data_IF_161626507669
#
_entry.id   IF_161626507669
#
_cell.length_a   1.000
_cell.length_b   1.000
_cell.length_c   1.000
_cell.angle_alpha   90.00
_cell.angle_beta   90.00
_cell.angle_gamma   90.00
#
_symmetry.space_group_name_H-M   'P 1'
#
loop_
_entity.id
_entity.type
_entity.pdbx_description
1 polymer ?
#
# COMPACT_ATOMS: atom_id res chain seq x y z
N UNK A 1 27.51 34.38 2.89
CA UNK A 1 27.14 33.26 1.79
C UNK A 1 27.02 31.97 2.81
N UNK A 2 26.08 31.73 3.08
CA UNK A 2 26.07 30.22 3.65
C UNK A 2 25.16 29.23 2.33
N UNK A 3 26.07 28.88 1.64
CA UNK A 3 25.54 27.66 0.49
C UNK A 3 24.88 26.63 1.51
N UNK A 4 23.96 25.59 0.74
CA UNK A 4 23.24 24.94 1.72
C UNK A 4 23.07 23.82 0.76
N UNK A 5 23.55 22.64 1.21
CA UNK A 5 23.25 21.37 0.68
C UNK A 5 21.88 20.78 1.04
N UNK A 6 20.68 20.85 0.89
CA UNK A 6 20.11 19.71 2.55
C UNK A 6 19.10 18.88 1.82
N UNK A 7 19.42 17.81 2.38
CA UNK A 7 18.56 17.05 2.27
C UNK A 7 17.65 16.44 3.13
N UNK A 8 16.31 15.83 2.63
CA UNK A 8 15.34 15.93 3.29
C UNK A 8 15.21 14.80 3.64
N UNK A 9 14.96 13.61 4.64
CA UNK A 9 14.68 12.48 4.96
C UNK A 9 13.01 12.68 5.69
N UNK A 10 12.39 11.75 5.17
CA UNK A 10 11.04 11.31 5.48
C UNK A 10 10.72 10.42 6.38
N UNK A 11 9.70 10.30 7.95
CA UNK A 11 10.11 9.63 8.48
C UNK A 11 8.23 9.51 8.34
N UNK A 12 8.04 7.95 8.78
CA UNK A 12 6.11 7.95 9.18
C UNK A 12 5.82 7.09 10.52
N UNK A 13 5.53 7.95 11.16
CA UNK A 13 4.88 6.55 12.39
C UNK A 13 4.28 5.69 11.61
N UNK A 14 4.96 4.65 12.17
CA UNK A 14 4.36 2.94 11.21
C UNK A 14 3.40 2.30 12.10
N UNK A 15 2.10 2.57 11.87
CA UNK A 15 0.62 1.79 12.40
C UNK A 15 1.32 0.41 12.21
N UNK A 16 1.10 -0.68 12.81
CA UNK A 16 0.88 -2.21 12.63
C UNK A 16 -0.47 -2.79 12.78
N UNK A 17 -0.65 -3.44 11.34
CA UNK A 17 -1.92 -4.03 11.43
C UNK A 17 -1.31 -5.68 11.35
N UNK A 18 -1.95 -6.89 11.48
CA UNK A 18 -1.86 -7.96 11.23
C UNK A 18 -3.03 -8.87 10.76
N UNK A 19 -1.85 -10.31 10.17
CA UNK A 19 -3.07 -11.37 9.11
C UNK A 19 -2.86 -12.58 9.79
N UNK A 20 -3.55 -13.35 9.43
CA UNK A 20 -3.28 -14.68 10.14
C UNK A 20 -3.83 -16.03 8.74
N UNK A 21 -3.00 -16.72 8.23
CA UNK A 21 -3.03 -17.79 7.32
C UNK A 21 -4.08 -19.04 8.29
N UNK A 22 -5.34 -19.25 8.12
CA UNK A 22 -5.86 -20.05 9.13
C UNK A 22 -5.32 -21.80 8.70
N UNK A 23 -5.62 -21.75 7.34
CA UNK A 23 -5.40 -23.40 6.87
C UNK A 23 -4.69 -22.88 5.49
N UNK A 24 -4.39 -24.59 4.93
CA UNK A 24 -3.89 -24.87 3.83
C UNK A 24 -4.86 -24.88 2.93
N UNK A 25 -4.82 -24.66 1.19
CA UNK A 25 -5.37 -25.20 0.55
C UNK A 25 -5.73 -26.58 -0.24
N UNK A 26 -6.43 -27.26 -0.07
CA UNK A 26 -6.32 -28.79 -0.65
C UNK A 26 -5.37 -28.80 -1.76
N UNK A 27 -5.08 -28.04 -2.60
CA UNK A 27 -4.57 -28.29 -3.77
C UNK A 27 -2.82 -27.68 -3.75
N UNK A 28 -2.64 -27.25 -2.55
CA UNK A 28 -1.03 -26.37 -2.25
C UNK A 28 -0.90 -27.05 -1.01
N UNK A 29 -0.70 -28.27 -0.82
CA UNK A 29 -0.15 -28.99 0.79
C UNK A 29 0.90 -28.40 1.58
N UNK A 30 1.57 -27.60 0.79
CA UNK A 30 2.96 -26.79 1.28
C UNK A 30 2.03 -25.70 1.98
N UNK A 31 2.12 -25.46 3.14
CA UNK A 31 1.92 -24.50 3.70
C UNK A 31 2.79 -23.04 4.02
N UNK A 32 3.82 -23.58 3.84
CA UNK A 32 5.49 -22.60 3.75
C UNK A 32 5.40 -22.29 2.68
N UNK A 33 4.67 -22.58 1.56
CA UNK A 33 4.56 -22.21 0.33
C UNK A 33 4.00 -21.11 -0.12
N UNK A 34 2.52 -21.65 0.28
CA UNK A 34 0.92 -20.87 0.85
C UNK A 34 1.57 -19.43 1.42
N UNK A 35 2.27 -19.75 2.35
CA UNK A 35 2.53 -18.37 3.27
C UNK A 35 3.62 -17.45 3.12
N UNK A 36 4.43 -18.13 1.65
CA UNK A 36 5.56 -17.13 1.32
C UNK A 36 4.64 -16.12 -0.16
N UNK A 37 3.36 -16.52 -0.84
CA UNK A 37 2.88 -16.14 -1.71
C UNK A 37 1.97 -15.06 -1.13
N UNK A 38 1.32 -15.60 -0.11
CA UNK A 38 0.36 -14.63 0.79
C UNK A 38 1.17 -12.95 0.97
N UNK A 39 2.54 -13.56 1.69
CA UNK A 39 3.52 -12.78 2.37
C UNK A 39 3.69 -11.61 1.02
N UNK A 40 4.18 -12.55 0.17
CA UNK A 40 4.69 -11.67 -1.24
C UNK A 40 3.64 -10.53 -1.85
N UNK A 41 2.59 -11.11 -1.96
CA UNK A 41 1.11 -10.20 -2.32
C UNK A 41 1.10 -9.31 -1.31
N UNK A 42 1.17 -9.40 0.18
CA UNK A 42 0.80 -8.39 1.24
C UNK A 42 2.01 -7.56 0.94
N UNK A 43 3.34 -7.75 1.11
CA UNK A 43 4.40 -6.33 0.53
C UNK A 43 4.55 -6.01 -0.36
N UNK A 44 3.63 -6.11 -1.40
CA UNK A 44 3.59 -5.50 -2.53
C UNK A 44 2.81 -4.05 -1.90
N UNK A 45 1.71 -4.38 -1.48
CA UNK A 45 1.29 -2.91 -1.06
C UNK A 45 1.93 -2.50 0.19
N UNK A 46 2.06 -3.24 0.90
CA UNK A 46 2.92 -2.73 2.36
C UNK A 46 3.99 -1.32 2.02
N UNK A 47 4.69 -1.60 0.96
CA UNK A 47 5.49 -0.87 0.34
C UNK A 47 5.18 1.41 0.14
N UNK A 48 3.96 0.83 0.26
CA UNK A 48 3.12 1.94 -0.76
C UNK A 48 1.63 2.43 0.07
N UNK A 49 1.59 1.49 2.03
CA UNK A 49 0.86 1.99 2.99
C UNK A 49 1.54 2.61 3.86
N UNK A 50 1.05 3.12 4.73
CA UNK A 50 1.11 4.32 5.85
C UNK A 50 1.45 3.04 7.07
N UNK A 51 1.05 1.79 6.73
CA UNK A 51 1.06 1.14 7.84
C UNK A 51 1.69 -0.65 7.59
N UNK A 52 2.16 -0.93 7.96
CA UNK A 52 2.81 -2.26 8.20
C UNK A 52 1.73 -3.63 8.50
N UNK A 53 1.89 -5.10 7.90
CA UNK A 53 0.96 -5.74 8.35
C UNK A 53 2.23 -7.33 8.40
N UNK A 54 2.19 -8.05 9.73
CA UNK A 54 2.70 -8.84 10.48
C UNK A 54 1.72 -10.50 10.28
N UNK A 55 2.24 -11.69 10.05
CA UNK A 55 2.07 -12.80 10.10
C UNK A 55 1.79 -12.70 11.88
N UNK A 56 0.48 -13.10 11.99
CA UNK A 56 0.33 -13.98 13.14
C UNK A 56 0.00 -15.54 13.47
N UNK A 57 -0.03 -15.96 14.27
CA UNK A 57 -0.87 -17.64 14.34
C UNK A 57 -2.24 -17.84 14.19
N UNK A 58 -2.48 -19.09 13.19
CA UNK A 58 -4.36 -18.98 13.37
C UNK A 58 -5.09 -18.50 14.49
N UNK A 59 -5.03 -19.01 15.69
CA UNK A 59 -5.32 -18.71 16.96
C UNK A 59 -6.14 -17.59 17.19
N UNK A 60 -4.60 -16.65 16.68
CA UNK A 60 -4.65 -15.23 17.39
C UNK A 60 -5.90 -14.54 16.95
N UNK A 61 -6.71 -13.66 17.46
CA UNK A 61 -7.20 -12.82 16.35
C UNK A 61 -6.57 -11.54 15.54
N UNK A 62 -6.74 -11.43 14.41
CA UNK A 62 -6.16 -11.05 13.42
C UNK A 62 -7.33 -9.75 12.45
N UNK A 63 -6.36 -8.80 12.14
CA UNK A 63 -7.07 -7.51 11.52
C UNK A 63 -7.84 -8.08 10.41
N UNK A 64 -6.84 -9.09 9.84
CA UNK A 64 -7.30 -10.02 7.91
C UNK A 64 -7.14 -11.58 8.52
N UNK A 65 -7.96 -12.28 8.54
CA UNK A 65 -8.04 -13.62 8.30
C UNK A 65 -7.79 -13.91 6.94
N UNK A 66 -7.19 -14.97 6.29
CA UNK A 66 -6.74 -15.87 5.16
C UNK A 66 -7.23 -16.83 5.77
N UNK A 67 -8.27 -17.65 4.73
CA UNK A 67 -8.49 -18.95 4.72
C UNK A 67 -9.13 -19.71 3.28
N UNK A 68 -9.15 -20.75 2.88
CA UNK A 68 -9.34 -21.40 2.18
C UNK A 68 -10.71 -22.45 2.34
N UNK A 69 -12.05 -22.06 1.87
CA UNK A 69 -13.06 -22.19 2.05
C UNK A 69 -13.80 -23.04 0.73
N UNK A 70 -15.14 -23.70 1.11
CA UNK A 70 -16.04 -24.18 -0.29
C UNK A 70 -17.49 -23.89 0.32
N UNK A 71 -18.23 -23.50 -1.09
CA UNK A 71 -19.63 -22.92 -0.98
C UNK A 71 -20.10 -22.36 -0.33
N UNK A 72 -20.94 -23.09 0.84
CA UNK A 72 -21.37 -22.17 2.35
C UNK A 72 -20.51 -21.87 3.58
N UNK A 73 -20.00 -20.86 3.64
CA UNK A 73 -18.83 -20.88 4.29
C UNK A 73 -19.04 -19.60 5.73
N UNK A 74 -20.32 -19.75 5.84
CA UNK A 74 -20.33 -18.91 7.53
C UNK A 74 -20.56 -17.07 6.80
N UNK A 75 -20.38 -16.87 5.77
CA UNK A 75 -20.51 -15.49 5.31
C UNK A 75 -21.62 -15.37 4.19
N UNK A 76 -22.38 -14.20 3.98
CA UNK A 76 -23.84 -13.84 2.97
C UNK A 76 -23.33 -14.35 1.62
N UNK A 77 -21.81 -14.55 1.45
CA UNK A 77 -21.27 -15.17 -0.26
C UNK A 77 -20.74 -16.38 -0.53
N UNK A 78 -21.88 -17.41 -0.47
CA UNK A 78 -21.09 -18.73 -0.95
C UNK A 78 -20.62 -18.57 -2.50
N UNK A 79 -19.49 -19.82 -2.54
CA UNK A 79 -18.96 -19.83 -3.44
C UNK A 79 -19.50 -21.07 -4.34
N UNK A 80 -19.38 -20.78 -5.76
CA UNK A 80 -19.67 -21.61 -6.68
C UNK A 80 -18.95 -22.88 -7.15
N UNK A 81 -17.96 -23.62 -6.69
CA UNK A 81 -17.17 -24.22 -6.84
C UNK A 81 -16.17 -24.24 -7.99
N UNK A 82 -15.38 -25.08 -8.68
CA UNK A 82 -14.56 -24.01 -10.04
C UNK A 82 -14.58 -23.53 -11.10
N UNK A 83 -14.04 -22.03 -11.55
CA UNK A 83 -14.16 -21.02 -11.88
C UNK A 83 -15.07 -20.21 -11.47
N UNK A 84 -14.96 -19.02 -12.05
CA UNK A 84 -16.29 -17.75 -11.79
C UNK A 84 -15.67 -17.38 -10.67
N UNK A 85 -15.76 -17.76 -9.17
CA UNK A 85 -15.36 -16.84 -8.34
C UNK A 85 -14.51 -17.61 -7.41
N UNK A 86 -13.26 -17.00 -7.74
CA UNK A 86 -11.96 -17.36 -7.31
C UNK A 86 -11.72 -16.85 -5.79
N UNK A 87 -12.14 -16.31 -5.48
CA UNK A 87 -11.94 -15.43 -4.14
C UNK A 87 -13.14 -14.46 -3.57
N UNK A 88 -13.11 -14.01 -2.40
CA UNK A 88 -13.73 -12.27 -2.07
C UNK A 88 -13.44 -12.08 -0.88
N UNK A 89 -13.19 -10.62 -0.25
CA UNK A 89 -13.05 -10.15 0.20
C UNK A 89 -13.84 -8.99 0.84
N UNK A 90 -13.89 -8.41 2.38
CA UNK A 90 -14.78 -7.72 2.82
C UNK A 90 -13.49 -6.36 3.16
N UNK A 91 -14.51 -5.58 3.07
CA UNK A 91 -13.63 -4.10 3.50
C UNK A 91 -13.56 -3.81 5.20
N UNK A 92 -12.51 -2.93 5.19
CA UNK A 92 -11.49 -2.85 6.47
C UNK A 92 -13.15 -2.23 7.35
N UNK A 93 -13.15 -3.13 8.70
CA UNK A 93 -14.64 -2.90 9.61
C UNK A 93 -14.31 -4.27 10.39
N UNK A 94 -15.34 -3.81 11.61
CA UNK A 94 -15.15 -5.07 12.90
C UNK A 94 -15.56 -6.34 12.35
N UNK A 95 -15.32 -7.43 12.65
CA UNK A 95 -15.92 -9.02 13.05
C UNK A 95 -15.12 -9.41 11.40
N UNK A 96 -15.73 -9.69 10.29
CA UNK A 96 -15.15 -10.30 9.14
C UNK A 96 -14.59 -9.20 8.61
N UNK A 97 -14.91 -7.98 8.87
CA UNK A 97 -13.98 -6.94 7.99
C UNK A 97 -12.25 -7.10 7.73
N UNK A 98 -12.31 -6.84 6.85
CA UNK A 98 -10.76 -7.01 6.25
C UNK A 98 -10.32 -8.82 6.04
N UNK A 99 -11.35 -9.89 6.01
CA UNK A 99 -11.03 -10.60 5.89
C UNK A 99 -11.08 -11.30 4.16
N UNK A 100 -10.33 -12.21 3.83
CA UNK A 100 -10.18 -12.67 2.48
C UNK A 100 -10.65 -14.23 2.63
N UNK A 101 -11.07 -14.41 2.03
CA UNK A 101 -11.79 -16.21 1.29
C UNK A 101 -10.81 -16.53 0.05
N UNK A 102 -10.86 -18.13 -0.33
CA UNK A 102 -10.48 -18.33 -1.27
C UNK A 102 -10.92 -19.45 -1.28
N UNK A 103 -11.84 -19.59 -2.60
CA UNK A 103 -12.32 -21.18 -2.86
C UNK A 103 -11.75 -22.18 -2.93
N UNK A 104 -11.32 -22.99 -2.22
CA UNK A 104 -10.66 -24.22 -2.10
C UNK A 104 -10.62 -25.29 -3.37
N UNK A 105 -12.34 -25.12 -4.12
CA UNK A 105 -12.48 -26.20 -4.82
C UNK A 105 -12.07 -25.54 -6.32
N UNK A 106 -10.99 -24.58 -6.21
CA UNK A 106 -10.29 -23.68 -7.45
C UNK A 106 -8.60 -24.88 -7.23
N UNK A 107 -7.54 -24.62 -8.38
CA UNK A 107 -6.41 -25.51 -8.30
C UNK A 107 -5.76 -24.20 -8.29
N UNK A 108 -5.66 -24.18 -7.28
CA UNK A 108 -4.41 -23.05 -6.70
C UNK A 108 -3.16 -23.56 -7.31
N UNK A 109 -2.14 -22.41 -7.68
CA UNK A 109 -0.79 -23.08 -7.94
C UNK A 109 0.02 -21.83 -7.47
N UNK A 110 1.26 -22.14 -7.17
CA UNK A 110 1.97 -20.74 -7.33
C UNK A 110 2.68 -20.34 -8.13
N UNK A 111 2.23 -21.18 -9.53
CA UNK A 111 2.55 -20.84 -11.12
C UNK A 111 1.41 -19.62 -11.75
N UNK A 112 1.53 -19.10 -12.51
CA UNK A 112 0.69 -17.91 -13.18
C UNK A 112 -0.74 -18.56 -13.88
N UNK A 113 -0.89 -19.51 -13.94
CA UNK A 113 -2.35 -19.84 -14.35
C UNK A 113 -3.40 -19.49 -13.86
N UNK A 114 -3.40 -20.34 -12.40
CA UNK A 114 -4.56 -19.92 -11.29
C UNK A 114 -3.41 -19.31 -9.89
N UNK A 115 -2.81 -18.15 -10.06
CA UNK A 115 -1.68 -17.46 -9.43
C UNK A 115 -2.37 -17.35 -7.65
N UNK A 116 -1.97 -17.72 -6.39
CA UNK A 116 -2.44 -17.53 -5.43
C UNK A 116 -1.85 -16.47 -5.09
N UNK A 117 -0.74 -15.91 -5.45
CA UNK A 117 -0.26 -14.19 -5.40
C UNK A 117 -1.11 -13.16 -5.66
N UNK A 118 -1.32 -13.69 -7.13
CA UNK A 118 -2.09 -12.53 -8.27
C UNK A 118 -3.75 -12.36 -7.31
N UNK A 119 -4.12 -13.61 -7.02
CA UNK A 119 -5.53 -13.30 -6.49
C UNK A 119 -5.46 -13.05 -5.17
N UNK A 120 -4.79 -12.99 -3.87
CA UNK A 120 -4.64 -12.02 -3.06
C UNK A 120 -3.95 -11.08 -3.01
N UNK A 121 -3.34 -11.21 -3.67
CA UNK A 121 -3.14 -9.12 -4.01
C UNK A 121 -4.20 -8.60 -4.48
N UNK A 122 -5.29 -9.34 -5.49
CA UNK A 122 -6.08 -8.38 -5.65
C UNK A 122 -6.98 -8.26 -4.39
N UNK A 123 -7.47 -9.61 -3.49
CA UNK A 123 -8.27 -9.68 -2.50
C UNK A 123 -8.23 -8.73 -1.58
N UNK A 124 -6.33 -8.78 -0.95
CA UNK A 124 -6.25 -7.96 0.14
C UNK A 124 -6.32 -6.11 -0.25
N UNK A 125 -6.22 -5.89 -1.69
CA UNK A 125 -6.10 -4.64 -2.10
C UNK A 125 -7.84 -3.90 -1.32
N UNK A 126 -9.05 -5.09 -1.53
CA UNK A 126 -10.35 -5.22 -0.78
C UNK A 126 -10.34 -4.79 0.53
N UNK A 127 -9.46 -5.64 1.00
CA UNK A 127 -8.95 -5.72 2.61
C UNK A 127 -8.17 -4.23 3.20
N UNK A 128 -8.11 -3.78 2.23
CA UNK A 128 -7.37 -2.27 2.90
C UNK A 128 -8.38 -0.94 2.18
N UNK A 129 -9.70 -1.76 1.90
CA UNK A 129 -10.70 -0.83 1.60
C UNK A 129 -10.90 -0.23 -0.17
N UNK A 130 -10.13 -0.45 -1.17
CA UNK A 130 -10.19 -0.51 -2.45
C UNK A 130 -10.99 -0.90 -3.15
N UNK A 131 -11.51 0.12 -4.14
CA UNK A 131 -12.58 -0.66 -4.86
C UNK A 131 -11.99 -1.62 -6.38
N UNK A 132 -13.12 -1.85 -6.93
CA UNK A 132 -12.43 -2.32 -8.61
C UNK A 132 -12.18 -1.13 -9.11
N UNK A 133 -11.13 -1.60 -9.72
CA UNK A 133 -10.53 -0.46 -11.15
C UNK A 133 -11.00 -1.31 -12.27
N UNK A 134 -11.10 0.34 -13.31
CA UNK A 134 -11.79 0.13 -14.68
C UNK A 134 -10.74 -0.15 -15.31
N UNK A 135 -9.51 -0.32 -15.21
CA UNK A 135 -8.09 -0.61 -15.93
C UNK A 135 -7.48 -1.68 -16.28
N UNK A 136 -7.48 -2.14 -17.06
CA UNK A 136 -6.87 -3.72 -17.11
C UNK A 136 -5.97 -3.64 -16.81
N UNK A 137 -4.61 -3.35 -16.97
CA UNK A 137 -3.52 -3.46 -16.07
C UNK A 137 -3.58 -3.41 -14.57
N UNK A 138 -4.46 -3.14 -13.76
CA UNK A 138 -4.48 -2.69 -12.59
C UNK A 138 -4.73 -4.18 -11.63
N UNK A 139 -3.99 -4.39 -11.24
CA UNK A 139 -4.62 -5.73 -9.72
C UNK A 139 -5.76 -5.12 -9.63
N UNK A 140 -6.47 -4.46 -9.43
CA UNK A 140 -7.92 -4.97 -8.89
C UNK A 140 -8.76 -4.50 -10.06
N UNK A 141 -8.54 -5.09 -11.28
CA UNK A 141 -9.43 -4.76 -12.07
C UNK A 141 -10.07 -6.47 -12.07
N UNK A 142 -11.26 -6.29 -12.14
CA UNK A 142 -12.52 -7.30 -11.48
C UNK A 142 -12.30 -8.65 -12.28
N UNK A 143 -11.57 -8.63 -13.28
CA UNK A 143 -11.39 -10.14 -14.05
C UNK A 143 -10.43 -10.79 -14.49
N UNK A 144 -9.56 -12.03 -13.80
CA UNK A 144 -8.65 -12.35 -13.44
C UNK A 144 -8.08 -12.29 -14.45
N UNK A 145 -6.80 -11.79 -14.61
CA UNK A 145 -5.72 -12.30 -15.82
C UNK A 145 -4.71 -13.49 -15.46
N UNK A 146 -4.43 -13.95 -16.51
CA UNK A 146 -4.10 -15.52 -16.75
C UNK A 146 -2.41 -15.29 -16.87
N UNK A 147 -2.07 -15.84 -16.28
CA UNK A 147 -0.42 -15.94 -16.77
C UNK A 147 0.16 -14.47 -17.21
N UNK A 148 -0.17 -13.95 -16.29
CA UNK A 148 0.48 -12.74 -15.76
C UNK A 148 1.10 -12.55 -14.46
N UNK A 149 2.51 -12.19 -14.38
CA UNK A 149 3.52 -11.44 -12.97
C UNK A 149 2.45 -10.58 -12.67
N UNK A 150 2.04 -11.01 -11.22
CA UNK A 150 1.77 -9.65 -10.39
C UNK A 150 2.16 -8.36 -9.82
N UNK A 151 1.19 -7.49 -10.30
CA UNK A 151 2.10 -6.01 -10.28
C UNK A 151 1.31 -4.73 -10.13
N UNK A 152 1.35 -4.16 -9.12
CA UNK A 152 0.58 -2.64 -8.86
C UNK A 152 0.50 -1.94 -9.80
N UNK A 153 -0.54 -1.47 -10.92
CA UNK A 153 -0.59 -0.41 -11.63
C UNK A 153 -0.04 1.13 -10.88
N UNK A 154 0.00 2.05 -11.90
CA UNK A 154 -0.49 3.35 -11.44
C UNK A 154 -1.37 3.59 -11.07
N UNK A 155 -3.25 3.30 -11.21
CA UNK A 155 -3.90 3.33 -10.40
C UNK A 155 -4.23 3.00 -9.57
N UNK A 156 -3.51 1.96 -9.10
CA UNK A 156 -3.44 1.22 -7.49
C UNK A 156 -3.16 1.99 -6.91
N UNK A 157 -1.87 2.93 -7.06
CA UNK A 157 -0.51 3.64 -6.88
C UNK A 157 -2.00 4.71 -6.18
N UNK A 158 -2.82 5.60 -6.94
CA UNK A 158 -3.57 6.15 -6.90
C UNK A 158 -4.78 6.41 -5.97
N UNK A 159 -5.04 5.19 -6.18
CA UNK A 159 -6.11 4.28 -5.16
C UNK A 159 -5.97 4.88 -3.92
N UNK A 160 -4.79 3.87 -3.45
CA UNK A 160 -3.84 3.71 -2.25
C UNK A 160 -3.55 5.15 -1.81
N UNK A 161 -3.19 6.03 -2.75
CA UNK A 161 -3.04 7.35 -2.27
C UNK A 161 -4.27 8.46 -1.74
N UNK A 162 -5.22 7.98 -2.83
CA UNK A 162 -6.67 8.80 -2.56
C UNK A 162 -6.91 7.92 -1.22
N UNK A 163 -6.90 6.75 -0.63
CA UNK A 163 -8.10 6.51 0.54
C UNK A 163 -7.14 7.06 1.53
N UNK A 164 -5.25 6.84 1.76
CA UNK A 164 -4.72 6.95 2.81
C UNK A 164 -3.73 7.92 3.00
N UNK A 165 -3.44 8.44 1.68
CA UNK A 165 -2.85 9.99 1.58
C UNK A 165 -3.49 11.27 2.13
N UNK A 166 -4.72 11.28 2.77
CA UNK A 166 -5.33 12.30 3.59
C UNK A 166 -4.81 12.32 5.07
N UNK A 167 -4.15 13.26 5.18
CA UNK A 167 -3.51 13.22 6.58
C UNK A 167 -2.28 12.33 7.36
N UNK A 168 -2.47 10.74 6.55
CA UNK A 168 -1.70 9.67 7.06
C UNK A 168 -0.26 9.87 6.98
N UNK A 169 0.10 10.41 5.84
CA UNK A 169 1.93 10.72 5.42
C UNK A 169 2.21 11.67 6.76
N UNK A 170 2.37 11.82 7.35
CA UNK A 170 2.92 12.27 8.71
C UNK A 170 4.60 12.66 8.39
N UNK A 171 5.14 13.02 7.55
CA UNK A 171 6.45 13.34 6.64
C UNK A 171 7.30 14.92 7.28
N UNK A 172 7.94 14.44 8.43
CA UNK A 172 8.91 14.80 9.39
C UNK A 172 10.06 15.60 8.05
N UNK A 173 10.37 16.76 8.04
CA UNK A 173 11.33 17.90 7.53
C UNK A 173 12.31 18.01 8.38
N UNK A 174 13.52 17.85 8.11
CA UNK A 174 14.66 17.66 8.95
C UNK A 174 15.56 18.49 7.97
N UNK A 175 16.08 19.76 8.38
CA UNK A 175 17.23 20.52 8.03
C UNK A 175 18.31 20.50 8.27
N UNK A 176 19.32 19.73 7.31
CA UNK A 176 20.86 19.78 7.79
C UNK A 176 21.58 20.96 7.34
N UNK A 177 22.39 21.63 7.67
CA UNK A 177 23.03 22.89 7.39
C UNK A 177 24.54 21.74 6.42
N UNK A 178 25.64 22.51 5.80
CA UNK A 178 26.59 22.07 5.23
C UNK A 178 27.99 21.37 6.26
N UNK A 179 27.71 21.95 7.47
CA UNK A 179 28.97 21.29 8.14
C UNK A 179 28.25 20.19 8.98
N UNK A 180 26.91 19.68 8.33
CA UNK A 180 26.28 18.56 8.70
C UNK A 180 25.57 18.48 10.17
N UNK A 181 25.74 19.45 10.38
CA UNK A 181 24.64 20.21 11.88
C UNK A 181 23.23 20.30 11.78
N UNK A 182 22.38 19.74 12.22
CA UNK A 182 20.79 19.88 12.20
C UNK A 182 20.55 21.68 12.31
N UNK A 183 19.92 22.00 11.82
CA UNK A 183 19.58 23.48 11.68
C UNK A 183 18.43 23.28 12.99
N UNK A 184 17.27 22.30 13.24
CA UNK A 184 16.42 22.67 14.12
C UNK A 184 16.09 21.44 14.29
N UNK A 185 14.81 21.02 14.65
CA UNK A 185 14.03 19.69 15.41
C UNK A 185 13.52 19.46 14.31
N UNK A 186 13.29 18.21 13.92
CA UNK A 186 12.21 17.86 12.70
C UNK A 186 10.76 18.44 12.76
N UNK A 187 10.22 19.53 11.60
CA UNK A 187 8.92 20.03 11.32
C UNK A 187 8.10 18.71 10.49
N UNK A 188 6.79 19.08 10.97
CA UNK A 188 6.07 18.65 10.20
C UNK A 188 5.85 19.08 8.71
N UNK A 189 5.78 18.30 7.21
CA UNK A 189 6.13 19.39 6.24
C UNK A 189 4.81 20.04 5.84
N UNK A 190 3.50 19.53 5.81
CA UNK A 190 2.35 20.25 6.29
C UNK A 190 2.44 21.54 6.78
N UNK A 191 2.89 21.45 8.03
CA UNK A 191 3.52 22.94 8.82
C UNK A 191 3.78 24.11 7.98
N UNK A 192 4.66 23.56 6.97
CA UNK A 192 6.00 24.59 5.91
C UNK A 192 5.43 24.66 4.41
N UNK A 193 4.32 23.78 4.12
CA UNK A 193 4.14 23.90 2.52
C UNK A 193 2.55 23.42 2.84
N UNK A 194 1.99 24.18 3.49
CA UNK A 194 -0.05 23.90 3.51
C UNK A 194 -0.56 23.93 2.52
N UNK A 195 0.08 24.32 1.27
CA UNK A 195 -0.42 24.67 -0.55
C UNK A 195 -0.22 23.36 -1.21
N UNK A 196 0.77 22.56 -0.52
CA UNK A 196 0.86 21.37 -1.33
C UNK A 196 0.52 20.07 -0.79
N UNK A 197 -0.55 19.71 -1.73
CA UNK A 197 -1.90 18.79 -1.26
C UNK A 197 -1.23 17.37 -1.68
N UNK A 198 -0.45 16.96 -1.73
CA UNK A 198 0.23 15.87 -2.54
C UNK A 198 1.66 15.54 -1.78
N UNK A 199 1.64 13.95 -1.70
CA UNK A 199 2.69 13.40 -1.11
C UNK A 199 4.17 13.44 -1.30
N UNK A 200 5.03 13.99 -0.43
CA UNK A 200 6.20 14.50 -1.23
C UNK A 200 7.28 13.12 -0.33
N UNK A 201 7.87 12.60 -1.53
CA UNK A 201 8.63 11.42 -1.19
C UNK A 201 10.10 11.58 -1.27
N UNK A 202 10.58 12.98 -1.91
CA UNK A 202 12.41 13.97 -1.46
C UNK A 202 11.93 15.28 -1.15
N UNK A 203 12.65 15.72 -0.57
CA UNK A 203 12.71 17.33 -0.93
C UNK A 203 14.21 17.27 -1.23
N UNK A 204 14.30 18.94 -1.84
CA UNK A 204 16.05 18.91 -1.46
C UNK A 204 15.81 20.71 -1.65
N UNK A 205 16.79 21.39 -0.76
CA UNK A 205 16.99 22.88 -1.24
C UNK A 205 18.38 23.29 -1.80
N UNK A 206 18.15 23.94 -2.31
CA UNK A 206 19.33 24.48 -3.72
C UNK A 206 19.06 25.61 -3.98
N UNK A 207 19.93 26.97 -4.12
CA UNK A 207 19.97 28.25 -4.46
C UNK A 207 18.54 29.28 -4.20
N UNK A 208 18.00 29.01 -2.98
CA UNK A 208 16.93 29.28 -2.08
C UNK A 208 15.51 29.36 -2.92
N UNK A 209 15.36 27.89 -4.02
CA UNK A 209 14.40 26.88 -4.15
C UNK A 209 14.32 25.75 -3.28
N UNK A 210 13.25 25.02 -3.33
CA UNK A 210 12.92 23.85 -2.64
C UNK A 210 11.80 22.74 -3.48
N UNK A 211 12.76 21.82 -4.16
CA UNK A 211 12.51 20.66 -5.21
C UNK A 211 11.86 20.00 -4.38
N UNK A 212 10.47 19.62 -4.27
CA UNK A 212 9.41 19.10 -3.96
C UNK A 212 9.38 17.52 -4.86
N UNK A 213 9.66 16.30 -4.93
CA UNK A 213 9.39 15.23 -5.48
C UNK A 213 8.57 14.42 -4.89
N UNK A 214 7.95 13.61 -6.08
CA UNK A 214 6.92 12.63 -5.64
C UNK A 214 6.84 11.75 -7.15
N UNK A 215 7.09 10.51 -6.55
CA UNK A 215 7.38 9.35 -7.64
C UNK A 215 8.62 9.18 -8.66
N UNK A 216 9.25 8.85 -9.43
CA UNK A 216 9.74 8.81 -10.23
C UNK A 216 10.16 10.09 -11.02
N UNK A 217 9.11 11.02 -11.25
CA UNK A 217 9.31 12.34 -12.66
C UNK A 217 8.65 13.27 -12.21
N UNK A 218 7.67 13.47 -10.77
CA UNK A 218 7.47 14.86 -10.60
C UNK A 218 8.20 15.08 -9.88
N UNK A 219 8.69 16.76 -10.20
CA UNK A 219 9.23 17.41 -9.38
C UNK A 219 8.86 18.80 -9.22
N UNK A 220 8.30 19.57 -8.48
CA UNK A 220 7.61 20.86 -7.67
C UNK A 220 8.55 21.57 -7.86
N UNK A 221 9.06 22.96 -8.34
CA UNK A 221 9.34 23.78 -7.74
C UNK A 221 8.63 24.78 -6.73
N UNK A 222 9.12 25.06 -5.56
CA UNK A 222 8.86 25.94 -4.24
C UNK A 222 9.88 26.81 -4.45
N UNK A 223 9.25 28.31 -4.57
CA UNK A 223 10.51 29.75 -4.77
C UNK A 223 10.41 30.12 -2.99
N UNK A 224 11.29 29.93 -2.22
CA UNK A 224 11.13 30.43 -0.92
C UNK A 224 11.39 32.15 -0.88
N UNK A 225 10.12 33.07 -0.57
CA UNK A 225 10.43 34.31 -0.38
C UNK A 225 10.85 34.46 0.96
N UNK A 226 12.29 35.23 1.36
CA UNK A 226 12.82 35.20 2.75
C UNK A 226 11.52 36.21 3.59
N UNK A 227 10.63 36.98 2.84
CA UNK A 227 9.07 37.60 3.87
C UNK A 227 8.41 36.55 3.91
N UNK A 228 7.50 35.58 3.28
CA UNK A 228 6.38 34.88 3.85
C UNK A 228 7.10 33.29 3.45
N UNK A 229 6.27 32.13 4.12
CA UNK A 229 6.52 30.62 3.94
C UNK A 229 5.13 30.17 2.99
N UNK A 230 4.31 31.23 2.78
CA UNK A 230 3.00 31.13 2.19
C UNK A 230 2.41 30.92 0.51
N UNK A 231 3.19 31.23 -0.19
CA UNK A 231 2.96 31.25 -1.59
C UNK A 231 3.92 30.00 -2.24
N UNK A 232 3.33 29.21 -2.63
CA UNK A 232 3.58 28.49 -3.68
C UNK A 232 3.41 28.66 -5.40
N UNK A 233 4.52 28.94 -6.22
CA UNK A 233 4.19 29.01 -7.66
C UNK A 233 4.48 28.10 -8.67
N UNK A 234 3.93 27.34 -8.75
CA UNK A 234 3.53 26.40 -10.14
C UNK A 234 4.47 27.39 -11.71
N UNK A 235 5.55 26.37 -11.55
CA UNK A 235 6.56 26.55 -12.73
C UNK A 235 6.26 25.89 -14.04
#
# INVERSE_FOLDING_TARGET
YFLYYKFFFFFNEVNYQNYSVDNPSRSIPNLGAIRREINEAINSWQHILPMQFYEVRPEAEADVKIRFAVGDHGDPYRFDGNGRILAHAFPPGEGIGGDIHLDDDERWTVALTVSLRSIVMHEFGHSIGLSHSHQEDSIMYAFYQYDLTPKLSYDDLLAVRTLYGGNGFFIWFWRIRQDGTLSQSPRHINTLWREVSWPIDAAVESDHQIYLFAGKFEVIIVRISRRNYHHVHYL
#
